data_IF_928315955504
#
_entry.id   IF_928315955504
#
_cell.length_a   1.000
_cell.length_b   1.000
_cell.length_c   1.000
_cell.angle_alpha   90.00
_cell.angle_beta   90.00
_cell.angle_gamma   90.00
#
_symmetry.space_group_name_H-M   'P 1'
#
loop_
_entity.id
_entity.type
_entity.pdbx_description
1 polymer ?
#
# COMPACT_ATOMS: atom_id res chain seq x y z
N UNK A 1 5.05 -16.65 13.51
CA UNK A 1 4.53 -15.74 12.27
C UNK A 1 4.94 -16.53 11.36
N UNK A 2 3.74 -16.29 9.72
CA UNK A 2 4.75 -16.92 8.86
C UNK A 2 5.46 -15.84 8.30
N UNK A 3 5.68 -14.29 8.17
CA UNK A 3 6.67 -13.83 8.04
C UNK A 3 7.08 -13.80 8.25
N UNK A 4 8.76 -14.15 7.99
CA UNK A 4 10.19 -13.58 8.97
C UNK A 4 10.46 -12.10 9.25
N UNK A 5 11.42 -12.20 9.84
CA UNK A 5 11.57 -10.91 10.42
C UNK A 5 12.21 -9.60 9.91
N UNK A 6 13.07 -10.28 8.19
CA UNK A 6 13.18 -9.28 7.62
C UNK A 6 12.33 -9.16 6.71
N UNK A 7 11.21 -10.04 6.41
CA UNK A 7 10.16 -9.66 5.63
C UNK A 7 9.01 -8.72 6.19
N UNK A 8 9.24 -8.90 7.18
CA UNK A 8 7.86 -7.80 7.97
C UNK A 8 9.05 -6.46 8.40
N UNK A 9 9.98 -6.29 8.39
CA UNK A 9 10.88 -5.71 8.31
C UNK A 9 10.75 -4.31 6.83
N UNK A 10 10.81 -5.45 6.20
CA UNK A 10 10.62 -5.02 4.73
C UNK A 10 9.22 -4.16 4.66
N UNK A 11 7.97 -5.15 4.65
CA UNK A 11 6.55 -4.68 4.53
C UNK A 11 6.78 -3.18 5.65
N UNK A 12 7.14 -3.13 6.56
CA UNK A 12 7.00 -1.99 7.91
C UNK A 12 7.51 -0.81 6.99
N UNK A 13 8.57 -1.00 6.25
CA UNK A 13 9.23 -0.35 5.61
C UNK A 13 8.59 0.70 4.21
N UNK A 14 8.12 -0.57 3.82
CA UNK A 14 7.12 -0.29 2.34
C UNK A 14 5.86 0.43 2.69
N UNK A 15 5.13 0.37 3.42
CA UNK A 15 4.23 1.12 4.56
C UNK A 15 4.67 2.25 4.59
N UNK A 16 5.73 2.78 5.40
CA UNK A 16 6.38 4.46 5.77
C UNK A 16 6.70 4.97 4.54
N UNK A 17 7.05 4.15 3.94
CA UNK A 17 7.41 4.72 2.20
C UNK A 17 6.38 5.49 1.69
N UNK A 18 5.19 4.69 1.86
CA UNK A 18 4.21 5.02 0.79
C UNK A 18 2.74 6.07 1.40
N UNK A 19 3.13 5.93 3.14
CA UNK A 19 2.87 6.80 3.64
C UNK A 19 3.23 8.21 3.51
N UNK A 20 4.71 8.42 2.80
CA UNK A 20 5.30 9.39 2.57
C UNK A 20 4.92 9.82 0.86
N UNK A 21 4.74 8.71 0.48
CA UNK A 21 4.17 9.15 -1.07
C UNK A 21 2.49 9.50 -1.13
N UNK A 22 2.09 9.42 -0.05
CA UNK A 22 0.73 9.98 -0.14
C UNK A 22 0.27 11.34 -0.63
N UNK A 23 1.14 12.39 -0.82
CA UNK A 23 0.46 13.48 -1.02
C UNK A 23 1.19 13.75 -2.70
N UNK A 24 1.66 12.65 -3.19
CA UNK A 24 2.05 12.58 -4.98
C UNK A 24 1.33 11.71 -5.25
N UNK A 25 0.70 10.85 -4.61
CA UNK A 25 -0.34 9.97 -5.34
C UNK A 25 -1.86 10.87 -5.27
N UNK A 26 -1.62 11.75 -4.43
CA UNK A 26 -2.56 12.53 -4.23
C UNK A 26 -3.06 13.46 -5.36
N UNK A 27 -2.17 13.58 -5.39
CA UNK A 27 -1.91 15.05 -7.08
C UNK A 27 -2.08 14.75 -8.04
N UNK A 28 -1.67 13.01 -8.23
CA UNK A 28 -2.16 12.30 -9.31
C UNK A 28 -3.00 12.42 -9.30
N UNK A 29 -4.02 11.53 -8.53
CA UNK A 29 -5.06 11.33 -8.15
C UNK A 29 -6.17 12.65 -8.37
N UNK A 30 -5.68 14.16 -8.68
CA UNK A 30 -6.51 15.09 -8.50
C UNK A 30 -6.47 15.62 -9.69
N UNK A 31 -5.25 14.88 -10.77
CA UNK A 31 -5.51 15.23 -12.46
C UNK A 31 -7.02 14.96 -13.07
N UNK A 32 -6.75 15.78 -14.23
CA UNK A 32 -8.20 15.58 -14.68
C UNK A 32 -8.27 14.17 -15.74
N UNK A 33 -7.13 14.11 -16.24
CA UNK A 33 -7.02 12.65 -16.89
C UNK A 33 -7.29 11.47 -15.91
N UNK A 34 -6.97 11.34 -14.76
CA UNK A 34 -6.78 10.56 -13.88
C UNK A 34 -8.28 10.52 -13.58
N UNK A 35 -9.00 11.33 -12.84
CA UNK A 35 -10.33 11.61 -12.91
C UNK A 35 -11.21 10.88 -14.14
N UNK A 36 -10.83 11.31 -15.28
CA UNK A 36 -11.70 11.03 -16.27
C UNK A 36 -11.42 9.85 -16.41
N UNK A 37 -10.32 8.94 -16.72
CA UNK A 37 -9.97 7.49 -16.67
C UNK A 37 -10.84 6.56 -15.44
N UNK A 38 -10.80 6.69 -14.14
CA UNK A 38 -11.30 5.84 -13.36
C UNK A 38 -13.00 6.25 -12.83
N UNK A 39 -13.11 7.83 -13.24
CA UNK A 39 -14.31 7.49 -13.12
C UNK A 39 -14.85 7.92 -11.49
N UNK A 40 -14.42 8.06 -10.75
CA UNK A 40 -14.40 8.35 -9.19
C UNK A 40 -14.75 9.41 -8.48
N UNK A 41 -15.70 9.35 -7.53
CA UNK A 41 -16.33 10.43 -7.04
C UNK A 41 -15.19 10.82 -5.58
N UNK A 42 -14.93 10.42 -4.95
CA UNK A 42 -13.86 10.60 -3.89
C UNK A 42 -12.23 10.09 -3.95
N UNK A 43 -11.57 10.71 -4.06
CA UNK A 43 -9.96 10.76 -4.31
C UNK A 43 -9.62 10.52 -2.80
N UNK A 44 -9.74 10.77 -2.02
CA UNK A 44 -9.10 9.45 -0.69
C UNK A 44 -9.14 7.91 -0.69
N UNK A 45 -10.61 7.69 -1.30
CA UNK A 45 -10.82 6.40 -1.28
C UNK A 45 -10.00 5.90 -2.60
N UNK A 46 -9.88 6.43 -3.93
CA UNK A 46 -8.96 6.02 -4.76
C UNK A 46 -7.18 5.48 -4.28
N UNK A 47 -7.14 6.58 -3.15
CA UNK A 47 -5.11 7.30 -2.84
C UNK A 47 -5.28 6.01 -1.90
N UNK A 48 -5.82 5.52 -1.26
CA UNK A 48 -6.21 4.29 -0.46
C UNK A 48 -6.04 3.33 -0.83
N UNK A 49 -6.75 2.85 -1.57
CA UNK A 49 -6.69 1.70 -2.49
C UNK A 49 -5.42 1.51 -3.31
N UNK A 50 -4.85 2.65 -4.11
CA UNK A 50 -4.03 2.84 -4.52
C UNK A 50 -2.65 2.20 -3.77
N UNK A 51 -2.69 3.40 -2.86
CA UNK A 51 -1.58 3.18 -1.31
C UNK A 51 -1.60 1.44 -0.67
N UNK A 52 -2.30 0.89 -0.90
CA UNK A 52 -2.64 -0.25 -0.65
C UNK A 52 -2.33 -1.43 -1.47
N UNK A 53 -2.45 -1.30 -2.60
CA UNK A 53 -2.41 -2.42 -3.84
C UNK A 53 -0.61 -1.68 -3.90
N UNK A 54 0.09 -0.55 -3.85
CA UNK A 54 1.54 -0.64 -3.82
C UNK A 54 2.28 -0.87 -3.32
N UNK A 55 1.59 -1.01 -1.76
CA UNK A 55 2.54 -1.66 -0.69
C UNK A 55 2.41 -3.44 -0.87
N UNK A 56 1.09 -3.73 -1.24
CA UNK A 56 0.89 -4.89 -1.53
C UNK A 56 1.73 -5.75 -2.63
N UNK A 57 1.59 -4.89 -4.03
CA UNK A 57 2.41 -5.45 -5.05
C UNK A 57 3.71 -5.18 -4.99
N UNK A 58 4.48 -4.49 -4.01
CA UNK A 58 5.66 -4.14 -3.73
C UNK A 58 6.28 -5.07 -2.47
N UNK A 59 5.53 -5.28 -2.01
CA UNK A 59 5.98 -6.64 -1.01
C UNK A 59 5.71 -7.90 -1.74
N UNK A 60 4.77 -8.46 -2.21
CA UNK A 60 4.60 -9.64 -2.96
C UNK A 60 5.97 -9.72 -3.73
N UNK A 61 6.61 -8.45 -4.86
CA UNK A 61 7.50 -8.32 -5.52
C UNK A 61 9.15 -8.63 -5.28
N UNK A 62 9.04 -8.28 -3.91
CA UNK A 62 10.17 -8.02 -2.95
C UNK A 62 9.95 -10.03 -1.89
N UNK A 63 9.22 -10.84 -2.33
CA UNK A 63 8.81 -12.02 -1.10
C UNK A 63 9.27 -13.02 -2.23
N UNK A 64 9.33 -12.63 -3.83
CA UNK A 64 9.29 -13.39 -5.01
C UNK A 64 10.86 -13.44 -5.20
N UNK A 65 11.47 -12.19 -4.91
CA UNK A 65 12.73 -11.91 -5.61
C UNK A 65 13.97 -13.11 -4.30
N UNK A 66 13.20 -12.49 -3.21
CA UNK A 66 13.90 -13.18 -1.61
C UNK A 66 14.27 -14.43 -1.70
N UNK A 67 12.72 -15.34 -1.76
CA UNK A 67 12.61 -16.79 -1.77
C UNK A 67 12.44 -17.29 -2.67
N UNK A 68 12.38 -17.14 -4.08
CA UNK A 68 12.09 -17.84 -5.56
C UNK A 68 11.39 -18.26 -5.25
N UNK A 69 10.03 -18.33 -4.81
CA UNK A 69 8.87 -18.40 -4.53
C UNK A 69 7.68 -17.59 -4.26
N UNK A 70 6.49 -17.97 -4.59
CA UNK A 70 4.82 -16.97 -4.07
C UNK A 70 5.10 -17.03 -2.97
N UNK A 71 4.18 -16.36 -2.34
CA UNK A 71 4.02 -16.20 -1.45
C UNK A 71 2.73 -17.16 -0.80
N UNK A 72 2.56 -17.81 0.42
CA UNK A 72 1.44 -18.65 0.24
C UNK A 72 0.35 -18.17 1.50
N UNK A 73 -0.78 -18.79 1.91
CA UNK A 73 -1.96 -17.98 2.26
C UNK A 73 -1.55 -17.46 3.50
N UNK A 74 -0.82 -18.31 4.28
CA UNK A 74 -0.17 -18.06 6.01
C UNK A 74 0.58 -16.47 5.57
N UNK A 75 0.96 -16.65 4.83
CA UNK A 75 2.04 -15.36 4.41
C UNK A 75 0.98 -14.27 3.83
N UNK A 76 -0.36 -14.92 3.14
CA UNK A 76 -0.66 -13.48 2.84
C UNK A 76 -1.90 -12.82 3.45
N UNK A 77 -1.95 -13.58 4.54
CA UNK A 77 -3.03 -13.34 5.54
C UNK A 77 -2.36 -12.54 6.48
N UNK A 78 -1.15 -12.85 7.12
CA UNK A 78 -0.41 -11.87 7.87
C UNK A 78 0.10 -10.61 7.42
N UNK A 79 0.65 -10.57 5.81
CA UNK A 79 0.89 -9.16 5.06
C UNK A 79 -0.54 -8.37 5.16
N UNK A 80 -1.43 -9.05 4.93
CA UNK A 80 -2.92 -8.25 4.79
C UNK A 80 -3.25 -7.56 6.48
N UNK A 81 -2.88 -8.69 7.47
CA UNK A 81 -3.08 -8.30 8.78
C UNK A 81 -2.18 -7.03 8.72
N UNK A 82 -1.11 -6.94 8.50
CA UNK A 82 -0.07 -5.71 8.85
C UNK A 82 -0.28 -4.59 8.21
N UNK A 83 -1.09 -4.76 7.14
CA UNK A 83 -1.29 -3.32 5.77
C UNK A 83 -2.83 -3.34 6.61
N UNK A 84 -3.75 -3.74 7.01
CA UNK A 84 -5.08 -3.28 7.52
C UNK A 84 -4.64 -2.43 8.85
N UNK A 85 -3.75 -3.17 9.89
CA UNK A 85 -3.24 -2.51 11.53
C UNK A 85 -2.81 -0.91 10.62
N UNK A 86 -2.02 -0.98 10.00
CA UNK A 86 -1.38 0.83 9.54
C UNK A 86 -2.42 0.95 8.60
N UNK A 87 -3.68 0.81 8.43
CA UNK A 87 -4.21 1.31 7.35
C UNK A 87 -4.93 2.93 8.06
N UNK A 88 -4.96 2.93 9.37
CA UNK A 88 -5.65 4.60 9.83
C UNK A 88 -4.24 5.74 9.52
N UNK A 89 -3.17 5.05 9.37
CA UNK A 89 -1.98 6.41 9.27
C UNK A 89 -2.18 6.33 7.73
N UNK A 90 -2.18 5.35 7.21
CA UNK A 90 -2.36 6.00 5.82
C UNK A 90 -3.42 6.81 5.18
N UNK A 91 -5.12 6.79 5.81
CA UNK A 91 -6.01 7.88 6.21
C UNK A 91 -5.93 8.84 6.52
N UNK A 92 -4.66 8.74 7.89
CA UNK A 92 -4.17 10.04 8.57
C UNK A 92 -3.45 10.63 7.14
N UNK A 93 -2.76 10.27 6.71
CA UNK A 93 -1.82 10.87 5.66
C UNK A 93 -2.57 11.74 4.75
N UNK A 94 -3.90 10.82 4.14
CA UNK A 94 -4.17 11.07 3.20
C UNK A 94 -5.34 12.22 3.35
N UNK A 95 -5.71 12.54 4.63
CA UNK A 95 -6.78 13.49 5.53
C UNK A 95 -5.88 14.78 5.52
N UNK A 96 -4.64 14.41 6.18
CA UNK A 96 -3.79 16.12 5.88
C UNK A 96 -3.34 15.98 4.34
N UNK A 97 -3.74 15.81 3.61
CA UNK A 97 -3.38 16.08 2.08
C UNK A 97 -4.95 16.61 1.29
N UNK A 98 -6.15 17.24 3.03
CA UNK A 98 -7.36 18.23 2.51
C UNK A 98 -6.36 19.54 2.35
#
# INVERSE_FOLDING_TARGET
MALDNEDRAFLEKTIDFIINQVPTIMTMARTDEYKKNFQYKDEGDVVLALSMGIIYGGFVQYFITRHERNINPDETAETNGVILRRTREIKDAIFKCG
#
